data_IF_382840172620
#
_entry.id   IF_382840172620
#
_cell.length_a   1.000
_cell.length_b   1.000
_cell.length_c   1.000
_cell.angle_alpha   90.00
_cell.angle_beta   90.00
_cell.angle_gamma   90.00
#
_symmetry.space_group_name_H-M   'P 1'
#
loop_
_entity.id
_entity.type
_entity.pdbx_description
1 polymer ?
#
# COMPACT_ATOMS: atom_id res chain seq x y z
N UNK A 1 -7.71 -6.82 0.33
CA UNK A 1 -7.48 -5.50 1.06
C UNK A 1 -8.50 -3.56 0.82
N UNK A 2 -9.21 -3.08 1.15
CA UNK A 2 -9.47 -2.00 0.72
C UNK A 2 -7.68 -1.17 0.76
N UNK A 3 -8.19 -0.23 -0.68
CA UNK A 3 -6.88 0.68 -0.58
C UNK A 3 -7.51 2.13 -0.90
N UNK A 4 -6.81 2.80 0.02
CA UNK A 4 -7.29 3.98 -0.30
C UNK A 4 -5.74 5.23 -0.23
N UNK A 5 -5.85 5.92 -1.02
CA UNK A 5 -4.70 6.94 -1.61
C UNK A 5 -5.01 8.17 -0.99
N UNK A 6 -3.30 8.56 -0.46
CA UNK A 6 -3.57 9.84 0.10
C UNK A 6 -3.88 10.98 -0.93
N UNK A 7 -3.68 10.99 -2.11
CA UNK A 7 -4.03 11.71 -2.77
C UNK A 7 -4.40 11.51 -4.40
N UNK A 8 -5.10 12.13 -4.73
CA UNK A 8 -5.50 11.67 -6.67
C UNK A 8 -4.46 11.23 -7.79
N UNK A 9 -2.97 12.09 -7.16
CA UNK A 9 -2.16 11.92 -8.11
C UNK A 9 -1.50 10.56 -7.92
N UNK A 10 -1.11 10.18 -6.58
CA UNK A 10 -1.07 8.72 -6.41
C UNK A 10 -1.72 7.65 -6.61
N UNK A 11 -3.68 7.90 -6.44
CA UNK A 11 -4.62 6.83 -7.07
C UNK A 11 -4.42 6.65 -8.54
N UNK A 12 -4.01 8.33 -9.16
CA UNK A 12 -3.79 7.98 -11.30
C UNK A 12 -2.90 6.76 -11.15
N UNK A 13 -1.28 7.37 -10.65
CA UNK A 13 -0.17 6.56 -10.67
C UNK A 13 -0.59 5.03 -10.51
N UNK A 14 -1.23 4.80 -9.07
CA UNK A 14 -1.46 3.14 -8.71
C UNK A 14 -2.18 2.43 -9.93
N UNK A 15 -3.42 3.40 -10.49
CA UNK A 15 -4.58 2.75 -11.10
C UNK A 15 -4.50 2.79 -12.72
N UNK A 16 -3.51 3.28 -13.31
CA UNK A 16 -3.75 4.24 -14.49
C UNK A 16 -2.07 3.61 -15.02
N UNK A 17 -2.01 2.32 -15.84
CA UNK A 17 -0.73 2.11 -16.31
C UNK A 17 -0.27 3.12 -17.12
N UNK A 18 -0.78 3.93 -18.14
CA UNK A 18 -0.32 4.75 -18.72
C UNK A 18 0.16 5.77 -18.33
N UNK A 19 -0.22 6.14 -17.39
CA UNK A 19 -0.04 7.38 -16.38
C UNK A 19 1.73 6.90 -15.39
N UNK A 20 1.35 5.62 -15.18
CA UNK A 20 2.34 4.85 -14.02
C UNK A 20 3.80 4.91 -15.05
N UNK A 21 3.56 4.70 -16.54
CA UNK A 21 4.55 4.61 -17.20
C UNK A 21 5.31 5.36 -17.75
N UNK A 22 4.43 7.05 -17.74
CA UNK A 22 5.14 8.16 -18.26
C UNK A 22 5.67 8.71 -17.30
N UNK A 23 5.40 8.51 -16.10
CA UNK A 23 5.53 9.27 -15.06
C UNK A 23 7.05 8.34 -14.14
N UNK A 24 7.26 7.23 -14.66
CA UNK A 24 8.44 6.80 -13.61
C UNK A 24 9.18 5.37 -14.73
N UNK A 25 8.68 5.07 -16.52
CA UNK A 25 8.94 4.04 -16.59
C UNK A 25 8.20 2.65 -16.90
N UNK A 26 8.56 2.11 -17.70
CA UNK A 26 7.78 1.21 -18.16
C UNK A 26 7.94 -0.25 -16.55
N UNK A 27 9.44 -0.65 -16.07
CA UNK A 27 9.39 -1.34 -14.86
C UNK A 27 9.04 -0.81 -14.04
N UNK A 28 9.01 0.21 -13.63
CA UNK A 28 8.18 0.64 -12.36
C UNK A 28 7.00 1.07 -12.28
N UNK A 29 6.23 0.98 -13.49
CA UNK A 29 4.97 0.54 -13.48
C UNK A 29 4.36 -0.75 -13.24
N UNK A 30 4.98 -1.63 -13.98
CA UNK A 30 5.00 -2.79 -13.87
C UNK A 30 4.85 -3.39 -12.58
N UNK A 31 5.96 -2.86 -11.54
CA UNK A 31 5.96 -3.13 -10.30
C UNK A 31 5.11 -2.33 -9.12
N UNK A 32 4.94 -1.17 -9.91
CA UNK A 32 3.30 -0.58 -8.46
C UNK A 32 1.82 -1.56 -9.10
N UNK A 33 2.32 -1.58 -10.36
CA UNK A 33 1.18 -2.66 -10.27
C UNK A 33 0.66 -3.99 -9.58
N UNK A 34 2.31 -4.57 -9.69
CA UNK A 34 2.18 -6.05 -9.05
C UNK A 34 2.04 -5.40 -7.53
N UNK A 35 2.49 -4.71 -6.83
CA UNK A 35 2.11 -4.29 -5.21
C UNK A 35 0.66 -3.71 -5.13
N UNK A 36 -0.12 -3.20 -6.17
CA UNK A 36 -1.31 -2.54 -5.92
C UNK A 36 -1.94 -4.28 -5.77
N UNK A 37 -1.71 -5.23 -6.41
CA UNK A 37 -2.54 -6.35 -7.04
C UNK A 37 -2.34 -7.27 -5.56
N UNK A 38 -0.97 -7.35 -5.03
CA UNK A 38 -0.81 -8.30 -3.99
C UNK A 38 -1.44 -7.43 -2.69
N UNK A 39 -1.10 -6.51 -2.50
CA UNK A 39 -1.88 -5.75 -1.35
C UNK A 39 -3.50 -6.32 -1.28
N UNK A 40 -4.34 -5.96 -2.48
CA UNK A 40 -5.48 -5.86 -2.61
C UNK A 40 -6.04 -7.50 -2.39
N UNK A 41 -5.36 -8.56 -2.93
CA UNK A 41 -5.35 -9.67 -2.76
C UNK A 41 -4.94 -10.68 -1.41
N UNK A 42 -4.59 -10.23 -0.51
CA UNK A 42 -3.57 -9.99 0.85
C UNK A 42 -5.26 -9.93 1.93
N UNK A 43 -4.87 -11.11 2.85
CA UNK A 43 -5.85 -10.64 3.79
C UNK A 43 -5.73 -9.95 4.86
N UNK A 44 -4.53 -9.64 5.25
CA UNK A 44 -3.59 -8.89 6.14
C UNK A 44 -2.42 -8.37 6.16
N UNK A 45 -1.42 -6.94 6.49
CA UNK A 45 -0.50 -6.32 6.22
C UNK A 45 0.21 -7.72 7.08
N UNK A 46 -0.51 -8.08 8.31
CA UNK A 46 0.44 -9.48 8.87
C UNK A 46 1.18 -10.23 8.15
N UNK A 47 -0.05 -10.72 7.27
CA UNK A 47 0.00 -12.25 6.26
C UNK A 47 1.48 -11.22 4.96
N UNK A 48 1.04 -10.11 4.33
CA UNK A 48 1.98 -9.73 3.51
C UNK A 48 3.31 -9.47 4.13
N UNK A 49 3.91 -9.32 5.50
CA UNK A 49 5.35 -9.11 6.48
C UNK A 49 5.29 -10.83 6.34
N UNK A 50 4.74 -12.11 6.86
CA UNK A 50 4.51 -13.26 6.98
C UNK A 50 5.49 -14.32 5.99
N UNK A 51 4.37 -13.44 4.70
CA UNK A 51 5.58 -14.30 3.50
C UNK A 51 5.88 -13.14 2.72
N UNK A 52 6.63 -11.90 3.57
CA UNK A 52 7.63 -11.14 2.75
C UNK A 52 7.18 -10.77 1.34
N UNK A 53 6.05 -10.75 0.95
CA UNK A 53 5.24 -10.14 -0.36
C UNK A 53 5.89 -8.89 -0.56
N UNK A 54 6.84 -8.87 -1.89
CA UNK A 54 7.58 -7.81 -2.54
C UNK A 54 8.28 -6.95 -0.96
N UNK A 55 8.84 -7.82 -0.52
CA UNK A 55 9.75 -7.71 0.85
C UNK A 55 9.01 -6.44 1.65
N UNK A 56 8.18 -6.64 1.76
CA UNK A 56 7.16 -6.10 2.85
C UNK A 56 7.68 -6.07 4.07
N UNK A 57 8.18 -4.95 4.96
CA UNK A 57 8.38 -4.91 6.40
C UNK A 57 7.58 -3.35 7.15
N UNK A 58 7.46 -3.86 8.39
CA UNK A 58 6.99 -2.19 9.19
C UNK A 58 8.51 -1.17 9.04
N UNK A 59 8.42 -0.12 9.18
CA UNK A 59 9.30 1.06 9.65
C UNK A 59 9.14 1.43 10.92
N UNK A 60 10.80 1.90 11.20
CA UNK A 60 11.26 1.90 12.47
C UNK A 60 10.95 3.67 12.89
N UNK A 61 11.50 3.68 14.01
CA UNK A 61 11.33 5.24 14.20
C UNK A 61 10.22 5.94 14.34
N UNK A 62 10.33 6.98 13.86
CA UNK A 62 9.13 8.03 13.47
C UNK A 62 8.25 7.83 12.66
N UNK A 63 8.17 6.55 11.85
CA UNK A 63 7.39 6.05 10.69
C UNK A 63 6.85 4.90 11.29
N UNK A 64 6.54 4.66 12.71
CA UNK A 64 6.33 3.14 13.26
C UNK A 64 4.95 3.09 12.59
N UNK A 65 4.34 1.65 12.69
CA UNK A 65 3.04 1.32 12.18
C UNK A 65 2.59 1.81 10.57
N UNK A 66 3.64 2.12 9.91
CA UNK A 66 4.13 2.51 8.17
C UNK A 66 4.44 1.11 7.66
N UNK A 67 4.29 0.65 6.69
CA UNK A 67 4.90 -0.54 5.96
C UNK A 67 5.21 -0.56 4.33
N UNK A 68 6.73 -0.79 3.88
CA UNK A 68 7.20 -1.02 3.05
C UNK A 68 7.16 -2.04 2.15
N UNK A 69 7.20 -1.59 1.01
CA UNK A 69 7.37 -2.79 0.12
C UNK A 69 8.24 -2.45 -0.66
N UNK A 70 9.15 -3.13 -1.47
CA UNK A 70 10.29 -2.30 -2.56
C UNK A 70 9.41 -2.48 -3.88
N UNK A 71 9.85 -1.55 -4.80
CA UNK A 71 9.75 -1.43 -6.10
C UNK A 71 10.93 -1.15 -6.72
N UNK A 72 11.16 -0.75 -7.97
CA UNK A 72 12.63 -0.87 -8.25
C UNK A 72 13.49 0.24 -7.08
N UNK A 73 14.79 -0.88 -7.56
CA UNK A 73 15.86 0.10 -5.93
C UNK A 73 15.78 1.49 -6.95
N UNK A 74 15.66 2.52 -5.95
CA UNK A 74 16.23 2.57 -4.47
C UNK A 74 14.71 2.99 -3.94
N UNK A 75 13.66 2.91 -4.79
CA UNK A 75 11.71 3.06 -3.99
C UNK A 75 11.26 1.96 -3.36
N UNK A 76 10.08 2.85 -2.80
CA UNK A 76 9.57 1.74 -1.97
C UNK A 76 8.10 2.25 -2.00
N UNK A 77 7.68 1.68 -1.85
CA UNK A 77 5.69 1.86 -1.95
C UNK A 77 5.41 1.51 -0.10
N UNK A 78 5.29 2.84 0.14
CA UNK A 78 4.65 3.54 1.84
C UNK A 78 3.40 3.02 1.76
N UNK A 79 2.47 2.85 2.97
CA UNK A 79 1.27 2.15 3.26
C UNK A 79 1.08 2.07 4.86
N UNK A 80 0.26 2.87 5.18
CA UNK A 80 -0.32 1.98 6.75
C UNK A 80 -1.43 1.38 6.41
N UNK A 81 -1.99 1.21 7.85
CA UNK A 81 -3.38 0.70 7.93
C UNK A 81 -4.40 1.74 8.42
N UNK A 82 -5.77 1.71 7.59
CA UNK A 82 -6.78 2.62 8.16
C UNK A 82 -7.64 1.80 8.98
N UNK A 83 -8.02 2.36 10.34
CA UNK A 83 -8.61 2.00 11.63
C UNK A 83 -9.55 2.56 11.25
N UNK A 84 -10.91 2.20 10.51
CA UNK A 84 -12.27 3.14 10.79
C UNK A 84 -12.59 2.82 11.97
N UNK A 85 -12.82 3.72 12.47
CA UNK A 85 -13.88 4.02 13.67
C UNK A 85 -15.35 3.06 13.68
N UNK A 86 -15.43 2.04 14.12
CA UNK A 86 -16.93 1.32 14.52
C UNK A 86 -17.18 2.07 15.25
N UNK A 87 -17.93 3.10 15.03
CA UNK A 87 -18.76 3.41 16.55
C UNK A 87 -19.68 2.71 17.03
N UNK A 88 -18.98 1.79 18.10
CA UNK A 88 -19.98 1.16 18.87
C UNK A 88 -21.45 1.82 19.35
N UNK A 89 -22.55 1.87 19.03
CA UNK A 89 -23.58 2.44 19.69
C UNK A 89 -24.02 2.49 20.97
N UNK A 90 -23.50 3.48 21.51
CA UNK A 90 -23.55 3.86 22.58
C UNK A 90 -25.13 2.91 23.27
N UNK A 91 -25.49 2.06 23.19
CA UNK A 91 -26.58 1.92 24.28
C UNK A 91 -26.68 2.42 25.28
N UNK A 92 -27.63 3.67 25.07
CA UNK A 92 -27.96 4.22 26.51
C UNK A 92 -28.81 3.33 27.33
N UNK A 93 -28.34 3.38 27.85
CA UNK A 93 -28.99 2.53 29.41
C UNK A 93 -29.28 4.08 30.08
#
# INVERSE_FOLDING_TARGET
MEIRYKNSKLKKVCTDAIVAKKTYGLEMAIKIAMRIEEISLSESVEEMIKFRLGRCHELKGSRKKQYAVDLVHPYRMVFEKSYEMVDSQKKKC
#
